data_IF_900882169284
#
_entry.id   IF_900882169284
#
_cell.length_a   1.000
_cell.length_b   1.000
_cell.length_c   1.000
_cell.angle_alpha   90.00
_cell.angle_beta   90.00
_cell.angle_gamma   90.00
#
_symmetry.space_group_name_H-M   'P 1'
#
loop_
_entity.id
_entity.type
_entity.pdbx_description
1 polymer ?
#
# COMPACT_ATOMS: atom_id res chain seq x y z
N UNK A 1 27.85 -29.74 8.04
CA UNK A 1 27.88 -28.73 7.06
C UNK A 1 26.60 -27.66 7.14
N UNK A 2 26.18 -26.62 8.69
CA UNK A 2 25.32 -26.06 8.74
C UNK A 2 25.24 -24.90 8.16
N UNK A 3 24.68 -24.71 6.96
CA UNK A 3 24.48 -23.02 6.89
C UNK A 3 23.79 -22.22 7.99
N UNK A 4 24.53 -21.34 8.24
CA UNK A 4 24.73 -20.05 8.87
C UNK A 4 22.92 -19.22 8.64
N UNK A 5 22.27 -19.48 8.81
CA UNK A 5 20.70 -18.54 8.34
C UNK A 5 21.40 -17.28 9.59
N UNK A 6 21.45 -16.01 8.57
CA UNK A 6 21.37 -14.57 8.84
C UNK A 6 20.64 -14.59 9.90
N UNK A 7 21.04 -14.01 10.86
CA UNK A 7 20.07 -13.51 12.88
C UNK A 7 19.33 -11.76 12.00
N UNK A 8 18.10 -12.19 11.63
CA UNK A 8 17.76 -10.95 11.41
C UNK A 8 17.22 -10.32 13.03
N UNK A 9 17.80 -10.85 13.96
CA UNK A 9 17.13 -10.04 15.21
C UNK A 9 18.05 -8.61 15.40
N UNK A 10 18.86 -8.06 14.69
CA UNK A 10 19.16 -6.95 14.95
C UNK A 10 19.13 -5.39 14.33
N UNK A 11 17.77 -5.59 12.93
CA UNK A 11 17.91 -4.36 12.27
C UNK A 11 16.65 -3.48 13.38
N UNK A 12 17.45 -2.17 13.22
CA UNK A 12 17.37 -1.56 14.00
C UNK A 12 15.77 -0.52 14.54
N UNK A 13 15.49 -1.29 15.18
CA UNK A 13 13.42 -0.54 15.31
C UNK A 13 13.24 1.29 15.22
N UNK A 14 14.58 1.71 14.93
CA UNK A 14 15.17 3.06 14.80
C UNK A 14 13.90 3.78 13.92
N UNK A 15 13.21 4.55 13.58
CA UNK A 15 13.03 4.94 12.48
C UNK A 15 13.80 5.97 11.63
N UNK A 16 13.55 5.47 10.36
CA UNK A 16 13.93 6.09 8.91
C UNK A 16 13.82 7.06 9.08
N UNK A 17 14.68 8.29 9.17
CA UNK A 17 14.37 9.60 8.88
C UNK A 17 14.04 9.74 7.48
N UNK A 18 13.66 10.74 6.70
CA UNK A 18 13.71 11.23 5.48
C UNK A 18 14.51 11.99 5.43
N UNK A 19 16.13 12.24 4.56
CA UNK A 19 16.71 13.27 4.71
C UNK A 19 15.67 14.58 3.90
N UNK A 20 15.09 15.49 4.76
CA UNK A 20 14.75 17.32 5.16
C UNK A 20 14.64 17.77 3.63
N UNK A 21 14.16 16.48 2.74
CA UNK A 21 13.77 16.82 0.99
C UNK A 21 12.31 16.35 0.84
N UNK A 22 11.47 16.76 -0.27
CA UNK A 22 10.31 16.22 -1.11
C UNK A 22 10.14 14.70 -0.05
N UNK A 23 8.79 14.21 -0.25
CA UNK A 23 8.59 13.18 -0.42
C UNK A 23 7.05 12.77 -0.43
N UNK A 24 6.65 11.33 -1.00
CA UNK A 24 5.13 10.91 -0.81
C UNK A 24 4.63 10.63 0.36
N UNK A 25 3.13 10.30 0.65
CA UNK A 25 2.89 10.05 1.75
C UNK A 25 1.74 8.97 1.43
N UNK A 26 2.13 7.77 2.20
CA UNK A 26 1.37 6.12 1.81
C UNK A 26 0.52 6.31 3.14
N UNK A 27 -0.13 6.00 3.21
CA UNK A 27 -1.62 5.83 3.92
C UNK A 27 -2.35 4.76 3.99
N UNK A 28 -2.69 4.10 5.07
CA UNK A 28 -4.05 3.36 5.09
C UNK A 28 -5.86 3.84 5.13
N UNK A 29 -6.51 3.47 4.63
CA UNK A 29 -7.75 3.73 4.83
C UNK A 29 -8.25 3.60 6.32
N UNK A 30 -9.39 4.40 6.87
CA UNK A 30 -9.90 3.93 8.39
C UNK A 30 -10.27 2.62 9.09
N UNK A 31 -10.64 1.76 7.73
CA UNK A 31 -11.06 0.55 7.89
C UNK A 31 -10.64 -0.20 6.59
N UNK A 32 -10.69 -1.93 7.21
CA UNK A 32 -10.75 -3.00 5.83
C UNK A 32 -11.93 -2.70 5.00
N UNK A 33 -11.51 -2.96 3.74
CA UNK A 33 -12.73 -3.16 2.56
C UNK A 33 -12.64 -4.40 1.82
N UNK A 34 -13.58 -5.52 1.44
CA UNK A 34 -13.92 -6.24 0.97
C UNK A 34 -13.94 -5.90 -0.67
N UNK A 35 -13.62 -6.84 -1.52
CA UNK A 35 -13.38 -6.60 -2.75
C UNK A 35 -14.45 -5.24 -3.54
N UNK A 36 -15.50 -5.05 -3.28
CA UNK A 36 -16.57 -4.27 -3.82
C UNK A 36 -16.60 -2.70 -3.04
N UNK A 37 -15.26 -2.58 -3.74
CA UNK A 37 -15.27 -0.79 -3.55
C UNK A 37 -15.99 -0.17 -4.03
N UNK A 38 -16.71 -0.92 -5.03
CA UNK A 38 -18.09 -0.10 -5.81
C UNK A 38 -16.98 0.65 -7.31
N UNK A 39 -15.55 0.18 -7.38
CA UNK A 39 -14.60 0.34 -8.46
C UNK A 39 -13.64 1.43 -8.27
N UNK A 40 -12.35 1.20 -8.99
CA UNK A 40 -12.00 1.97 -8.32
C UNK A 40 -11.91 3.40 -8.20
N UNK A 41 -12.53 4.30 -8.74
CA UNK A 41 -12.80 5.65 -8.60
C UNK A 41 -13.52 6.05 -7.54
N UNK A 42 -14.22 5.05 -7.00
CA UNK A 42 -14.88 5.11 -5.62
C UNK A 42 -13.44 4.75 -4.81
N UNK A 43 -13.17 3.80 -4.78
CA UNK A 43 -11.69 3.58 -3.37
C UNK A 43 -10.62 5.07 -3.63
N UNK A 44 -10.58 5.86 -5.04
CA UNK A 44 -9.97 7.32 -4.92
C UNK A 44 -10.68 7.80 -4.25
N UNK A 45 -11.93 8.28 -4.41
CA UNK A 45 -12.79 9.33 -3.62
C UNK A 45 -12.74 9.29 -1.53
N UNK A 46 -12.77 8.11 -1.83
CA UNK A 46 -12.43 7.26 0.11
C UNK A 46 -10.90 7.88 0.26
N UNK A 47 -9.91 7.71 -0.60
CA UNK A 47 -9.06 7.82 -0.21
C UNK A 47 -8.79 9.53 -0.03
N UNK A 48 -8.95 10.61 -1.29
CA UNK A 48 -9.38 11.53 -1.15
C UNK A 48 -9.96 12.31 0.37
N UNK A 49 -11.29 11.84 0.48
CA UNK A 49 -11.86 12.06 1.48
C UNK A 49 -11.31 11.98 3.15
N UNK A 50 -10.63 10.91 3.09
CA UNK A 50 -10.12 10.70 4.47
C UNK A 50 -9.12 11.49 4.85
N UNK A 51 -8.45 11.77 3.37
CA UNK A 51 -6.61 12.44 3.65
C UNK A 51 -7.39 14.11 4.15
N UNK A 52 -8.42 14.48 3.18
CA UNK A 52 -8.75 15.70 3.97
C UNK A 52 -9.30 15.42 5.17
N UNK A 53 -10.08 14.73 5.76
CA UNK A 53 -10.74 15.11 7.22
C UNK A 53 -9.22 15.01 8.14
N UNK A 54 -8.35 14.15 7.92
CA UNK A 54 -7.18 13.77 8.65
C UNK A 54 -6.56 15.30 8.53
N UNK A 55 -6.65 16.19 7.45
CA UNK A 55 -6.08 17.91 7.27
C UNK A 55 -5.22 17.95 6.56
N UNK A 56 -4.59 16.58 5.50
CA UNK A 56 -3.66 16.55 4.75
C UNK A 56 -4.41 17.38 3.13
N UNK A 57 -3.50 18.17 2.82
CA UNK A 57 -3.49 19.15 1.66
C UNK A 57 -3.03 18.19 0.13
N UNK A 58 -2.21 17.25 0.09
CA UNK A 58 -2.19 16.13 -0.85
C UNK A 58 -3.57 15.84 -1.54
N UNK A 59 -3.16 15.40 -2.62
CA UNK A 59 -3.88 14.52 -3.46
C UNK A 59 -3.96 12.90 -2.96
N UNK A 60 -4.93 12.19 -2.44
CA UNK A 60 -4.24 10.80 -2.31
C UNK A 60 -5.55 10.11 -3.27
N UNK A 61 -4.49 9.07 -3.28
CA UNK A 61 -5.54 7.84 -4.55
C UNK A 61 -4.96 6.54 -3.99
N UNK A 62 -6.15 5.53 -4.10
CA UNK A 62 -6.34 4.09 -3.90
C UNK A 62 -5.18 3.73 -4.43
N UNK A 63 -4.20 2.72 -3.78
CA UNK A 63 -3.44 2.11 -4.63
C UNK A 63 -3.37 0.51 -4.91
N UNK A 64 -4.86 0.92 -5.61
CA UNK A 64 -4.63 -0.19 -6.72
C UNK A 64 -4.91 0.00 -8.29
N UNK A 65 -4.91 -0.99 -8.76
CA UNK A 65 -4.67 -0.96 -10.30
C UNK A 65 -6.13 -0.76 -10.96
N UNK A 66 -6.25 -0.90 -12.14
CA UNK A 66 -8.05 -1.09 -13.18
C UNK A 66 -7.63 -1.71 -14.18
N UNK A 67 -8.75 -2.09 -15.02
CA UNK A 67 -8.65 -2.30 -16.17
C UNK A 67 -7.86 -1.37 -17.21
N UNK A 68 -7.44 0.01 -16.87
CA UNK A 68 -7.07 0.97 -17.95
C UNK A 68 -5.56 1.81 -16.72
N UNK A 69 -5.46 1.28 -16.02
CA UNK A 69 -4.33 1.87 -15.38
C UNK A 69 -3.18 0.59 -14.52
N UNK A 70 -2.22 0.66 -14.54
CA UNK A 70 -1.09 0.11 -13.58
C UNK A 70 -0.60 0.55 -12.62
N UNK A 71 -0.35 -0.13 -11.67
CA UNK A 71 -0.20 0.31 -10.09
C UNK A 71 1.33 1.15 -9.97
N UNK A 72 1.84 1.30 -11.02
CA UNK A 72 3.06 1.54 -10.69
C UNK A 72 3.18 3.40 -11.51
N UNK A 73 1.56 3.33 -11.93
CA UNK A 73 2.14 4.90 -12.98
C UNK A 73 0.99 6.04 -12.43
N UNK A 74 0.37 5.35 -11.04
CA UNK A 74 -0.56 6.32 -9.84
C UNK A 74 0.36 7.47 -9.68
N UNK A 75 1.57 7.29 -9.61
CA UNK A 75 2.21 8.63 -9.20
C UNK A 75 2.73 9.15 -10.50
N UNK A 76 2.44 10.81 -10.12
CA UNK A 76 3.23 11.09 -11.47
C UNK A 76 5.17 11.40 -11.68
N UNK A 77 4.96 11.35 -12.90
CA UNK A 77 6.78 10.44 -12.99
C UNK A 77 7.48 11.23 -12.84
N UNK A 78 7.60 13.07 -12.86
CA UNK A 78 8.30 13.18 -12.34
C UNK A 78 8.78 13.41 -10.39
N UNK A 79 8.25 12.74 -9.54
CA UNK A 79 7.98 12.69 -8.75
C UNK A 79 8.17 11.09 -8.16
N UNK A 80 8.45 10.14 -8.83
CA UNK A 80 8.53 8.87 -8.85
C UNK A 80 10.03 8.53 -8.16
N UNK A 81 10.89 9.46 -8.00
CA UNK A 81 12.09 9.15 -7.49
C UNK A 81 12.14 9.98 -6.27
N UNK A 82 11.15 10.13 -5.38
CA UNK A 82 10.67 10.65 -3.98
C UNK A 82 10.68 9.62 -3.07
N UNK A 83 11.23 9.10 -2.09
CA UNK A 83 10.93 8.57 -0.47
C UNK A 83 9.28 8.37 -0.72
N UNK A 84 9.15 7.37 -0.67
CA UNK A 84 8.06 6.81 0.35
C UNK A 84 7.95 6.86 1.88
N UNK A 85 7.13 7.67 2.65
CA UNK A 85 6.89 8.21 4.06
C UNK A 85 5.29 7.32 4.66
N UNK A 86 5.28 7.06 5.68
CA UNK A 86 3.93 6.55 6.54
C UNK A 86 3.50 8.33 7.10
N UNK A 87 2.63 8.46 7.83
CA UNK A 87 1.78 9.68 7.81
C UNK A 87 2.35 10.13 9.78
N UNK A 88 3.72 9.66 9.93
CA UNK A 88 4.46 9.99 11.02
C UNK A 88 5.87 10.22 10.79
N UNK A 89 6.10 10.35 9.18
CA UNK A 89 7.29 11.16 8.81
C UNK A 89 8.25 9.62 8.90
N UNK A 90 8.18 8.64 8.76
CA UNK A 90 8.87 7.27 9.04
C UNK A 90 8.97 6.96 7.51
N UNK A 91 10.11 6.78 6.83
CA UNK A 91 10.70 5.96 5.24
C UNK A 91 10.02 4.50 5.18
N UNK A 92 9.15 4.46 4.42
CA UNK A 92 9.05 3.22 3.97
C UNK A 92 9.71 2.39 2.93
N UNK A 93 9.92 3.30 1.88
CA UNK A 93 10.76 2.72 0.63
C UNK A 93 11.42 3.88 0.14
N UNK A 94 12.74 3.73 -0.57
CA UNK A 94 13.27 4.83 -0.88
C UNK A 94 13.06 5.61 -2.05
N UNK A 95 12.28 5.00 -3.25
CA UNK A 95 11.53 5.64 -3.73
C UNK A 95 10.08 4.95 -4.32
N UNK A 96 9.71 5.60 -5.04
CA UNK A 96 7.73 5.36 -5.48
C UNK A 96 8.74 3.84 -6.59
N UNK A 97 9.71 4.28 -7.58
CA UNK A 97 10.19 3.40 -8.81
C UNK A 97 10.78 2.24 -7.68
N UNK A 98 11.52 2.20 -7.02
CA UNK A 98 12.14 0.89 -6.13
C UNK A 98 10.90 0.10 -5.71
N UNK A 99 9.86 0.23 -5.45
CA UNK A 99 8.29 -0.56 -4.98
C UNK A 99 8.24 -1.63 -5.92
N UNK A 100 8.80 -1.16 -7.27
CA UNK A 100 8.17 -2.21 -8.48
C UNK A 100 9.70 -2.72 -9.48
N UNK A 101 10.61 -3.03 -8.46
CA UNK A 101 11.85 -3.41 -8.94
C UNK A 101 11.39 -4.73 -9.01
N UNK A 102 10.67 -5.37 -9.00
CA UNK A 102 10.37 -7.26 -9.15
C UNK A 102 10.68 -7.86 -8.43
N UNK A 103 10.93 -7.33 -6.80
CA UNK A 103 11.47 -7.76 -5.24
C UNK A 103 10.39 -7.71 -5.00
N UNK A 104 8.89 -7.94 -5.07
CA UNK A 104 7.53 -7.72 -4.56
C UNK A 104 7.51 -6.65 -3.19
N UNK A 105 8.25 -5.78 -3.29
CA UNK A 105 8.29 -4.60 -2.52
C UNK A 105 8.14 -4.85 -0.89
N UNK A 106 9.62 -5.63 -0.46
CA UNK A 106 10.20 -5.62 0.55
C UNK A 106 10.61 -4.72 1.45
N UNK A 107 9.78 -4.49 2.72
CA UNK A 107 10.25 -3.38 3.46
C UNK A 107 11.16 -3.84 4.30
N UNK A 108 11.70 -2.77 4.54
CA UNK A 108 13.34 -3.16 5.03
C UNK A 108 13.46 -3.34 6.79
N UNK A 109 12.18 -3.18 7.34
CA UNK A 109 11.37 -3.57 8.85
C UNK A 109 9.96 -3.58 8.85
N UNK A 110 9.65 -4.12 9.91
CA UNK A 110 7.92 -4.43 10.18
C UNK A 110 7.27 -2.52 9.74
N UNK A 111 6.70 -3.17 9.00
CA UNK A 111 5.82 -1.84 8.68
C UNK A 111 5.10 -0.77 9.47
N UNK A 112 5.32 0.74 9.16
CA UNK A 112 4.38 0.96 10.17
C UNK A 112 3.89 1.82 9.43
N UNK A 113 2.51 1.09 9.11
CA UNK A 113 1.28 1.86 8.44
C UNK A 113 0.37 2.52 8.73
N UNK A 114 0.29 3.81 8.65
CA UNK A 114 -0.85 4.46 9.45
C UNK A 114 -1.85 4.72 8.83
N UNK A 115 -2.78 4.67 9.14
CA UNK A 115 -4.28 4.92 8.86
C UNK A 115 -4.69 6.29 8.77
N UNK A 116 -5.45 7.28 7.87
CA UNK A 116 -5.77 8.34 7.98
C UNK A 116 -6.87 8.93 9.57
N UNK A 117 -6.78 7.89 10.27
CA UNK A 117 -7.41 7.80 11.72
C UNK A 117 -6.19 8.08 12.42
N UNK A 118 -5.18 7.92 12.35
CA UNK A 118 -4.10 7.61 13.19
C UNK A 118 -3.02 6.43 13.73
N UNK A 119 -4.19 4.94 13.14
CA UNK A 119 -4.23 4.25 13.59
C UNK A 119 -2.89 3.21 12.79
N UNK A 120 -2.29 2.35 13.54
CA UNK A 120 -0.88 1.93 13.27
C UNK A 120 -2.02 0.31 12.74
N UNK A 121 -1.93 0.18 11.42
CA UNK A 121 -2.44 -1.45 10.73
C UNK A 121 -1.91 -2.20 11.64
N UNK A 122 -0.69 -2.56 11.49
CA UNK A 122 0.17 -3.49 11.97
C UNK A 122 -0.01 -3.91 13.52
N UNK A 123 -0.99 -3.10 14.26
CA UNK A 123 -0.76 -3.28 15.91
C UNK A 123 -2.68 -2.89 16.22
N UNK A 124 -3.13 -2.53 15.26
CA UNK A 124 -4.57 -2.06 15.08
C UNK A 124 -5.50 -3.32 15.32
N UNK A 125 -6.33 -3.78 15.85
CA UNK A 125 -7.33 -4.38 15.97
C UNK A 125 -8.56 -4.61 15.43
N UNK A 126 -8.64 -3.27 14.61
CA UNK A 126 -9.88 -2.58 13.19
C UNK A 126 -9.20 -3.28 11.91
N UNK A 127 -7.67 -3.85 11.74
CA UNK A 127 -7.69 -4.88 10.94
C UNK A 127 -7.02 -6.34 11.46
N UNK A 128 -8.39 -7.32 11.64
CA UNK A 128 -7.51 -8.81 11.82
C UNK A 128 -6.79 -9.14 10.61
N UNK A 129 -6.84 -8.71 9.43
CA UNK A 129 -6.07 -9.71 8.83
C UNK A 129 -5.23 -8.83 8.27
N UNK A 130 -3.87 -8.72 8.25
CA UNK A 130 -2.86 -8.08 7.61
C UNK A 130 -2.09 -8.29 6.32
N UNK A 131 -2.97 -8.31 5.52
CA UNK A 131 -3.46 -8.40 4.40
C UNK A 131 -3.48 -6.66 3.35
N UNK A 132 -2.65 -6.25 2.19
CA UNK A 132 -3.43 -5.53 1.29
C UNK A 132 -3.67 -6.17 -0.02
N UNK A 133 -5.18 -5.04 -0.12
CA UNK A 133 -5.36 -5.43 -1.46
C UNK A 133 -4.70 -4.33 -2.60
N UNK A 134 -4.04 -5.24 -3.97
CA UNK A 134 -3.38 -4.28 -5.08
C UNK A 134 -3.68 -4.71 -6.08
N UNK A 135 -3.89 -5.39 -6.68
CA UNK A 135 -4.58 -5.97 -7.84
C UNK A 135 -3.30 -6.37 -8.92
N UNK A 136 -2.20 -6.24 -8.88
CA UNK A 136 -0.97 -5.81 -9.65
C UNK A 136 0.14 -6.89 -9.27
N UNK A 137 0.97 -7.54 -10.74
CA UNK A 137 2.34 -7.96 -10.82
C UNK A 137 2.62 -6.80 -9.74
N UNK A 138 4.18 -7.82 -9.63
CA UNK A 138 5.41 -7.22 -9.09
C UNK A 138 6.06 -6.07 -9.73
N UNK A 139 6.06 -5.76 -10.61
CA UNK A 139 6.69 -4.27 -11.83
C UNK A 139 5.43 -3.63 -11.38
N UNK A 140 4.31 -3.51 -11.05
CA UNK A 140 3.17 -3.08 -10.94
C UNK A 140 2.49 -2.59 -12.14
N UNK A 141 2.13 -3.86 -13.59
CA UNK A 141 1.64 -3.84 -14.37
C UNK A 141 0.36 -4.60 -13.57
N UNK A 142 -0.94 -4.15 -14.17
CA UNK A 142 -2.27 -4.61 -14.17
C UNK A 142 -2.37 -5.87 -14.28
N UNK A 143 -3.11 -6.69 -13.33
CA UNK A 143 -3.98 -7.79 -13.01
C UNK A 143 -5.26 -8.25 -13.60
N UNK A 144 -5.77 -8.64 -14.47
CA UNK A 144 -6.75 -9.78 -14.28
C UNK A 144 -7.77 -9.86 -12.69
N UNK A 145 -6.55 -10.39 -11.98
CA UNK A 145 -7.09 -10.60 -10.38
C UNK A 145 -7.20 -9.45 -9.04
N UNK A 146 -8.27 -8.57 -9.47
CA UNK A 146 -8.55 -7.33 -9.09
C UNK A 146 -10.05 -7.27 -8.87
N UNK A 147 -10.54 -8.42 -8.06
CA UNK A 147 -12.57 -8.40 -7.78
C UNK A 147 -13.29 -7.43 -8.66
N UNK A 148 -13.14 -8.42 -10.04
CA UNK A 148 -13.88 -7.46 -11.27
C UNK A 148 -13.85 -6.25 -11.33
N UNK A 149 -12.47 -5.73 -11.20
CA UNK A 149 -12.20 -4.08 -10.89
C UNK A 149 -12.20 -3.54 -10.12
N UNK A 150 -12.47 -4.13 -8.70
CA UNK A 150 -12.77 -3.64 -7.19
C UNK A 150 -14.59 -3.82 -6.94
N UNK A 151 -15.42 -4.26 -7.82
CA UNK A 151 -16.98 -4.03 -8.22
C UNK A 151 -17.56 -5.11 -7.38
N UNK A 152 -16.66 -6.57 -7.02
CA UNK A 152 -17.53 -7.47 -6.48
C UNK A 152 -16.88 -8.16 -5.10
N UNK A 153 -17.18 -8.41 -4.18
CA UNK A 153 -17.36 -9.24 -3.40
C UNK A 153 -17.68 -10.68 -3.11
N UNK A 154 -17.76 -10.83 -4.05
CA UNK A 154 -18.24 -12.62 -4.63
C UNK A 154 -17.46 -13.46 -3.83
N UNK A 155 -17.55 -14.28 -3.40
CA UNK A 155 -16.50 -15.65 -2.56
C UNK A 155 -15.78 -16.28 -3.73
N UNK A 156 -16.13 -16.48 -4.86
CA UNK A 156 -15.09 -16.91 -5.83
C UNK A 156 -14.70 -16.13 -6.72
N UNK A 157 -14.83 -14.70 -6.65
CA UNK A 157 -13.68 -13.82 -7.24
C UNK A 157 -12.81 -13.69 -6.56
N UNK A 158 -12.04 -13.34 -7.25
CA UNK A 158 -10.36 -13.15 -6.64
C UNK A 158 -9.65 -12.04 -6.64
N UNK A 159 -8.83 -11.50 -5.72
CA UNK A 159 -8.19 -10.18 -5.85
C UNK A 159 -6.66 -10.89 -5.48
N UNK A 160 -5.74 -10.03 -5.96
CA UNK A 160 -4.41 -10.14 -5.69
C UNK A 160 -3.99 -9.14 -4.11
N UNK A 161 -3.27 -9.74 -3.43
CA UNK A 161 -2.83 -9.45 -2.37
C UNK A 161 -1.59 -9.49 -1.87
N UNK A 162 -1.14 -9.25 -0.92
CA UNK A 162 0.23 -9.24 -0.03
C UNK A 162 -0.16 -9.01 1.49
N UNK A 163 0.70 -10.26 2.04
CA UNK A 163 0.79 -10.15 3.34
C UNK A 163 1.91 -9.08 4.00
N UNK A 164 1.64 -7.96 4.86
CA UNK A 164 2.34 -7.43 5.85
C UNK A 164 3.09 -7.81 6.10
N UNK A 165 2.47 -9.03 7.26
CA UNK A 165 3.26 -9.91 8.29
C UNK A 165 5.02 -10.35 7.41
N UNK A 166 4.71 -10.68 6.32
CA UNK A 166 5.59 -11.30 5.80
C UNK A 166 6.71 -10.07 5.41
N UNK A 167 6.21 -8.64 5.69
CA UNK A 167 6.97 -7.41 4.96
C UNK A 167 7.14 -6.87 3.56
N UNK A 168 5.88 -7.71 3.32
CA UNK A 168 5.71 -7.48 1.26
C UNK A 168 4.46 -6.79 1.08
N UNK A 169 5.06 -5.34 -0.23
CA UNK A 169 4.09 -4.64 -0.52
C UNK A 169 3.44 -5.13 -1.64
N UNK A 170 4.12 -5.79 -2.76
CA UNK A 170 3.82 -6.75 -3.87
C UNK A 170 3.79 -7.72 -3.73
N UNK A 171 3.52 -8.76 -2.91
CA UNK A 171 3.63 -10.49 -2.65
C UNK A 171 2.08 -11.03 -3.83
N UNK A 172 2.46 -11.87 -4.07
CA UNK A 172 1.29 -12.41 -5.53
C UNK A 172 0.54 -13.86 -4.66
N UNK A 173 -0.28 -12.94 -3.26
CA UNK A 173 -1.14 -13.92 -2.39
C UNK A 173 -2.39 -13.67 -3.48
N UNK A 174 -3.30 -14.62 -3.34
CA UNK A 174 -4.77 -14.34 -3.89
C UNK A 174 -5.69 -14.69 -2.46
N UNK A 175 -6.59 -13.87 -2.57
CA UNK A 175 -7.74 -14.21 -1.52
C UNK A 175 -9.43 -13.51 -2.30
N UNK A 176 -9.77 -14.71 -1.38
CA UNK A 176 -11.46 -13.90 -2.23
C UNK A 176 -11.89 -12.66 -1.71
N UNK A 177 -12.55 -12.09 -2.61
CA UNK A 177 -13.01 -10.80 -2.76
C UNK A 177 -14.47 -10.62 -1.67
N UNK A 178 -14.87 -11.25 -0.81
CA UNK A 178 -15.35 -11.06 0.27
C UNK A 178 -14.73 -11.05 1.61
N UNK A 179 -13.25 -10.76 1.55
CA UNK A 179 -12.41 -10.71 2.28
C UNK A 179 -12.50 -9.18 2.69
N UNK A 180 -12.51 -8.86 3.89
CA UNK A 180 -12.49 -7.27 4.35
C UNK A 180 -10.42 -7.14 4.63
N UNK A 181 -9.92 -6.45 4.07
CA UNK A 181 -8.37 -6.21 4.30
C UNK A 181 -7.99 -5.11 4.12
N UNK A 182 -6.67 -4.72 4.09
CA UNK A 182 -6.35 -3.38 4.47
C UNK A 182 -6.35 -2.58 2.25
N UNK A 183 -6.88 -1.40 2.32
CA UNK A 183 -6.65 -0.70 1.26
C UNK A 183 -5.88 0.59 1.52
N UNK A 184 -4.60 0.81 0.60
CA UNK A 184 -3.57 1.73 0.90
C UNK A 184 -3.92 3.33 -0.04
N UNK A 185 -3.29 4.12 0.56
CA UNK A 185 -4.02 5.20 -0.26
C UNK A 185 -2.10 6.02 -0.77
N UNK A 186 -1.99 6.42 -1.37
CA UNK A 186 -0.72 6.89 -2.16
C UNK A 186 -0.67 8.09 -2.13
N UNK A 187 -0.27 9.50 -1.94
CA UNK A 187 0.14 11.13 -2.44
C UNK A 187 0.69 11.14 -3.47
N UNK A 188 0.13 11.20 -4.96
CA UNK A 188 0.06 11.23 -6.66
C UNK A 188 1.20 12.00 -6.63
N UNK A 189 1.27 13.33 -5.89
CA UNK A 189 2.52 14.22 -6.51
C UNK A 189 2.70 14.85 -5.05
N UNK A 190 4.16 15.94 -5.38
CA UNK A 190 3.88 16.90 -4.42
C UNK A 190 3.61 18.23 -4.52
N UNK A 191 3.16 18.56 -6.13
CA UNK A 191 2.40 19.83 -6.09
C UNK A 191 1.34 20.09 -5.65
N UNK A 192 0.98 21.50 -4.97
CA UNK A 192 -0.29 21.96 -4.38
C UNK A 192 -1.45 22.55 -4.85
#
# INVERSE_FOLDING_TARGET
MGTIMPDYTRLSDRPLAPSGGKSLRLAALNAPLDGNMGGLRRADRRCFRQSRQAGLRGTFRALLTSNTQDLNSIVRRQDRHLPIINLKDEKLFESWDSIFSGTQAIFARRPSLISFGGDNVMESSIWPSKHVWHGSGVTGNRSAIACDGWTSNGRLNRGLTSSLELYRLLGQDTHSCERQLVVLCIEVTTER
#
